data_IF_830765028199
#
_entry.id   IF_830765028199
#
_cell.length_a   1.000
_cell.length_b   1.000
_cell.length_c   1.000
_cell.angle_alpha   90.00
_cell.angle_beta   90.00
_cell.angle_gamma   90.00
#
_symmetry.space_group_name_H-M   'P 1'
#
loop_
_entity.id
_entity.type
_entity.pdbx_description
1 polymer ?
#
# COMPACT_ATOMS: atom_id res chain seq x y z
N UNK A 1 -15.29 -2.80 -23.60
CA UNK A 1 -14.46 -3.34 -22.26
C UNK A 1 -14.96 -2.86 -21.29
N UNK A 2 -14.35 -3.32 -19.94
CA UNK A 2 -14.55 -3.07 -18.26
C UNK A 2 -13.37 -3.12 -17.78
N UNK A 3 -12.60 -2.25 -17.92
CA UNK A 3 -11.24 -2.08 -16.74
C UNK A 3 -12.24 -2.30 -15.60
N UNK A 4 -11.52 -2.97 -14.26
CA UNK A 4 -11.32 -2.50 -13.08
C UNK A 4 -10.79 -3.45 -12.16
N UNK A 5 -10.26 -2.13 -11.25
CA UNK A 5 -9.18 -2.65 -10.25
C UNK A 5 -9.79 -3.55 -9.75
N UNK A 6 -9.16 -4.48 -9.26
CA UNK A 6 -9.78 -5.71 -8.40
C UNK A 6 -8.91 -5.74 -6.93
N UNK A 7 -7.89 -5.46 -7.21
CA UNK A 7 -7.32 -5.19 -5.45
C UNK A 7 -6.00 -3.91 -6.03
N UNK A 8 -6.01 -3.55 -4.64
CA UNK A 8 -4.40 -3.22 -4.68
C UNK A 8 -3.75 -2.99 -3.11
N UNK A 9 -2.50 -2.99 -3.09
CA UNK A 9 -1.39 -3.35 -1.70
C UNK A 9 -0.50 -2.62 -1.96
N UNK A 10 0.87 -2.56 -0.71
CA UNK A 10 1.54 -2.40 -0.73
C UNK A 10 2.20 -3.98 -0.01
N UNK A 11 3.57 -3.62 -0.89
CA UNK A 11 4.64 -4.74 -0.62
C UNK A 11 6.03 -4.14 -0.51
N UNK A 12 6.31 -3.72 1.35
CA UNK A 12 7.35 -2.55 1.37
C UNK A 12 7.30 -1.25 0.93
N UNK A 13 8.15 -0.80 -0.10
CA UNK A 13 7.91 0.62 0.11
C UNK A 13 7.44 0.78 -1.95
N UNK A 14 6.82 -0.27 -2.33
CA UNK A 14 6.49 -0.82 -3.22
C UNK A 14 4.91 -1.23 -3.89
N UNK A 15 4.24 -0.68 -4.36
CA UNK A 15 2.70 -0.46 -4.80
C UNK A 15 2.57 -1.38 -6.21
N UNK A 16 1.38 -2.78 -5.75
CA UNK A 16 0.96 -3.14 -6.55
C UNK A 16 -0.73 -3.24 -6.86
N UNK A 17 -0.58 -3.37 -8.08
CA UNK A 17 -2.32 -3.03 -8.19
C UNK A 17 -2.69 -4.45 -9.22
N UNK A 18 -3.77 -5.16 -8.86
CA UNK A 18 -4.51 -6.25 -9.79
C UNK A 18 -5.54 -5.36 -11.07
N UNK A 19 -5.58 -5.37 -12.04
CA UNK A 19 -6.12 -4.53 -12.97
C UNK A 19 -7.12 -6.15 -13.45
N UNK A 20 -8.12 -5.86 -14.17
CA UNK A 20 -8.81 -6.85 -14.56
C UNK A 20 -9.73 -6.42 -15.84
N UNK A 21 -10.48 -6.85 -16.97
CA UNK A 21 -11.06 -6.35 -18.07
C UNK A 21 -12.28 -7.57 -17.91
N UNK A 22 -13.28 -7.20 -17.16
CA UNK A 22 -14.59 -7.81 -17.32
C UNK A 22 -15.44 -7.65 -18.57
N UNK A 23 -15.30 -6.97 -19.73
CA UNK A 23 -15.51 -7.27 -20.48
C UNK A 23 -15.32 -7.56 -21.65
N UNK A 24 -16.26 -7.84 -22.90
CA UNK A 24 -16.27 -8.85 -23.96
C UNK A 24 -15.12 -8.12 -25.12
N UNK A 25 -14.32 -7.34 -25.22
CA UNK A 25 -13.25 -6.84 -25.62
C UNK A 25 -11.90 -6.50 -25.18
N UNK A 26 -11.03 -6.62 -25.58
CA UNK A 26 -9.51 -6.43 -25.47
C UNK A 26 -9.59 -5.11 -24.93
N UNK A 27 -8.39 -4.67 -24.04
CA UNK A 27 -8.25 -3.58 -23.97
C UNK A 27 -6.87 -3.30 -24.45
N UNK A 28 -5.83 -2.10 -24.62
CA UNK A 28 -4.57 -1.92 -24.89
C UNK A 28 -4.21 -0.55 -24.94
N UNK A 29 -3.19 -0.11 -24.11
CA UNK A 29 -2.85 1.20 -23.91
C UNK A 29 -3.82 1.79 -22.73
N UNK A 30 -3.51 2.25 -21.22
CA UNK A 30 -4.44 2.80 -20.94
C UNK A 30 -3.32 3.76 -19.51
N UNK A 31 -4.05 4.81 -19.26
CA UNK A 31 -3.81 5.24 -17.81
C UNK A 31 -3.74 4.71 -16.42
N UNK A 32 -2.90 4.67 -15.80
CA UNK A 32 -3.36 4.56 -14.20
C UNK A 32 -2.96 5.42 -13.50
N UNK A 33 -3.74 5.87 -12.75
CA UNK A 33 -3.36 7.29 -11.71
C UNK A 33 -3.40 6.38 -10.49
N UNK A 34 -2.43 6.82 -9.24
CA UNK A 34 -2.21 6.84 -7.87
C UNK A 34 -2.09 8.00 -7.13
N UNK A 35 -2.96 8.53 -6.58
CA UNK A 35 -3.66 9.73 -5.67
C UNK A 35 -3.59 9.07 -4.19
N UNK A 36 -2.22 9.69 -3.45
CA UNK A 36 -2.34 9.93 -1.95
C UNK A 36 -3.03 10.97 -1.52
N UNK A 37 -3.46 10.77 -0.68
CA UNK A 37 -4.33 11.30 0.18
C UNK A 37 -3.89 12.79 0.64
N UNK A 38 -2.52 12.39 1.00
CA UNK A 38 -1.73 14.09 0.94
C UNK A 38 -1.30 14.37 -0.21
N UNK A 39 -1.61 14.67 -1.46
CA UNK A 39 -2.13 15.64 -3.02
C UNK A 39 -1.01 14.87 -3.74
N UNK A 40 -0.19 13.90 -3.65
CA UNK A 40 0.27 13.42 -4.46
C UNK A 40 0.01 12.39 -5.63
N UNK A 41 -0.31 13.35 -7.08
CA UNK A 41 -0.58 11.89 -7.93
C UNK A 41 0.01 11.95 -9.09
N UNK A 42 0.74 10.64 -8.88
CA UNK A 42 1.31 9.86 -10.02
C UNK A 42 0.44 9.09 -10.92
N UNK A 43 1.06 9.25 -12.33
CA UNK A 43 -0.19 8.87 -13.95
C UNK A 43 1.20 8.04 -14.53
N UNK A 44 1.10 6.83 -14.95
CA UNK A 44 1.59 6.00 -15.86
C UNK A 44 0.72 5.56 -16.63
N UNK A 45 1.03 5.30 -18.39
CA UNK A 45 0.68 4.87 -19.13
C UNK A 45 1.48 3.39 -19.32
N UNK A 46 0.56 2.56 -19.61
CA UNK A 46 0.49 1.01 -19.46
C UNK A 46 0.50 0.46 -20.84
N UNK A 47 1.95 -0.01 -21.32
CA UNK A 47 1.68 -0.33 -22.79
C UNK A 47 1.28 -1.85 -22.83
N UNK A 48 0.01 -2.29 -22.02
CA UNK A 48 -0.17 -3.49 -22.08
C UNK A 48 -1.29 -3.94 -22.57
N UNK A 49 -1.82 -5.30 -23.48
CA UNK A 49 -2.80 -5.37 -23.68
C UNK A 49 -3.71 -6.67 -22.84
N UNK A 50 -4.45 -5.98 -22.31
CA UNK A 50 -5.24 -7.20 -21.37
C UNK A 50 -6.70 -8.06 -22.11
N UNK A 51 -6.67 -8.72 -22.59
CA UNK A 51 -7.63 -9.64 -23.05
C UNK A 51 -9.36 -9.64 -22.61
N UNK A 52 -10.50 -9.83 -23.49
CA UNK A 52 -11.75 -9.68 -22.69
C UNK A 52 -11.18 -10.66 -21.95
N UNK A 53 -11.93 -10.92 -20.50
CA UNK A 53 -11.95 -11.40 -19.70
C UNK A 53 -10.31 -12.08 -18.59
N UNK A 54 -9.74 -11.00 -19.23
CA UNK A 54 -8.04 -11.35 -18.80
C UNK A 54 -8.31 -10.59 -17.44
N UNK A 55 -6.67 -10.65 -17.09
CA UNK A 55 -5.97 -9.84 -15.95
C UNK A 55 -4.62 -9.76 -16.29
N UNK A 56 -4.09 -8.38 -15.48
CA UNK A 56 -2.84 -7.67 -15.61
C UNK A 56 -2.44 -7.30 -14.40
N UNK A 57 -1.01 -7.33 -13.54
CA UNK A 57 -0.70 -7.06 -12.22
C UNK A 57 -0.01 -5.68 -12.57
N UNK A 58 0.05 -5.01 -12.39
CA UNK A 58 0.82 -3.92 -12.22
C UNK A 58 2.04 -3.44 -11.36
N UNK A 59 3.03 -3.67 -11.21
CA UNK A 59 4.23 -3.55 -10.34
C UNK A 59 5.13 -2.96 -10.96
N UNK A 60 5.82 -2.33 -10.41
CA UNK A 60 7.02 -1.51 -10.56
C UNK A 60 8.52 -1.71 -9.18
N UNK A 61 9.29 -2.62 -9.21
CA UNK A 61 10.15 -2.36 -7.82
C UNK A 61 11.04 -1.14 -7.98
N UNK A 62 11.12 -0.40 -8.66
CA UNK A 62 12.18 0.55 -8.83
C UNK A 62 11.48 1.97 -8.00
N UNK A 63 10.08 1.87 -8.30
CA UNK A 63 8.86 3.27 -8.16
C UNK A 63 9.01 2.50 -6.50
N UNK A 64 9.90 3.26 -5.62
CA UNK A 64 9.91 3.13 -4.16
C UNK A 64 8.76 4.93 -3.79
N UNK A 65 7.80 4.06 -3.40
CA UNK A 65 7.13 5.51 -2.38
C UNK A 65 7.59 5.83 -0.95
N UNK A 66 7.75 7.25 -0.73
CA UNK A 66 8.34 7.35 0.87
C UNK A 66 6.93 6.46 1.82
N UNK A 67 7.28 5.82 2.51
CA UNK A 67 6.10 4.68 3.47
C UNK A 67 5.52 6.25 4.30
N UNK A 68 5.41 7.09 4.32
CA UNK A 68 4.57 8.01 5.26
C UNK A 68 3.70 8.29 3.64
N UNK A 69 3.97 8.51 2.31
CA UNK A 69 2.94 9.01 1.85
C UNK A 69 1.81 8.36 1.31
N UNK A 70 1.57 7.12 1.53
CA UNK A 70 0.23 6.34 1.33
C UNK A 70 -0.02 5.56 2.51
N UNK A 71 0.63 5.70 3.55
CA UNK A 71 0.14 5.53 4.76
C UNK A 71 -1.35 6.26 5.48
N UNK A 72 -1.46 7.22 4.57
CA UNK A 72 -2.57 8.48 4.86
C UNK A 72 -3.99 7.96 4.31
N UNK A 73 -3.74 6.52 3.62
CA UNK A 73 -4.49 5.72 2.25
C UNK A 73 -3.74 6.74 1.10
N UNK A 74 -4.74 6.17 -0.04
CA UNK A 74 -4.85 6.15 -1.67
C UNK A 74 -5.98 5.71 -2.46
N UNK A 75 -5.91 6.12 -3.27
CA UNK A 75 -6.76 6.01 -4.97
C UNK A 75 -6.22 5.71 -5.70
N UNK A 76 -6.13 4.13 -6.33
CA UNK A 76 -5.80 3.98 -8.01
C UNK A 76 -6.55 4.18 -8.72
N UNK A 77 -6.51 4.68 -9.77
CA UNK A 77 -7.56 4.53 -10.68
C UNK A 77 -7.28 3.88 -12.18
N UNK A 78 -7.57 2.62 -12.86
CA UNK A 78 -7.42 2.81 -14.36
C UNK A 78 -8.51 3.68 -15.08
N UNK A 79 -7.38 4.10 -16.20
CA UNK A 79 -8.19 4.97 -17.17
C UNK A 79 -9.12 6.13 -16.30
N UNK A 80 -8.47 7.33 -15.54
CA UNK A 80 -8.52 7.97 -14.81
C UNK A 80 -9.51 9.40 -15.77
N UNK A 81 -8.68 9.20 -17.18
CA UNK A 81 -9.34 10.39 -18.70
C UNK A 81 -10.85 9.94 -18.69
N UNK A 82 -11.09 8.80 -18.38
CA UNK A 82 -11.98 7.62 -19.20
C UNK A 82 -12.15 7.78 -20.87
N UNK A 83 -11.18 7.72 -21.24
CA UNK A 83 -10.40 7.77 -22.74
C UNK A 83 -10.87 6.59 -23.13
N UNK A 84 -10.82 5.45 -22.98
CA UNK A 84 -11.73 4.34 -23.36
C UNK A 84 -13.12 4.28 -22.84
N UNK A 85 -14.18 3.89 -23.94
CA UNK A 85 -15.41 3.83 -23.45
C UNK A 85 -15.85 2.35 -23.04
N UNK A 86 -16.11 2.36 -21.67
CA UNK A 86 -16.28 1.06 -21.03
C UNK A 86 -17.96 0.76 -20.77
N UNK A 87 -18.37 -0.31 -20.42
CA UNK A 87 -19.29 -1.10 -19.68
C UNK A 87 -19.60 -0.11 -18.45
N UNK A 88 -18.73 -0.11 -17.32
CA UNK A 88 -19.29 0.58 -16.69
C UNK A 88 -17.59 1.60 -16.32
N UNK A 89 -18.05 2.47 -15.98
CA UNK A 89 -17.04 3.73 -15.13
C UNK A 89 -16.95 3.81 -13.80
N UNK A 90 -17.51 3.11 -12.91
CA UNK A 90 -17.43 2.92 -11.45
C UNK A 90 -16.67 2.33 -10.39
N UNK A 91 -16.00 1.12 -11.67
CA UNK A 91 -15.36 0.00 -11.37
C UNK A 91 -13.50 0.19 -11.22
N UNK A 92 -13.65 1.20 -12.26
CA UNK A 92 -12.19 1.97 -12.54
C UNK A 92 -11.15 2.24 -11.01
N UNK A 93 -12.18 2.52 -10.20
CA UNK A 93 -11.26 2.60 -8.92
C UNK A 93 -11.47 2.07 -8.21
N UNK A 94 -10.06 1.89 -7.25
CA UNK A 94 -9.63 1.23 -5.95
C UNK A 94 -8.91 2.21 -4.95
N UNK A 95 -10.18 2.42 -3.59
CA UNK A 95 -9.46 3.21 -2.42
C UNK A 95 -9.14 2.32 -1.44
N UNK A 96 -7.84 2.62 -0.72
CA UNK A 96 -7.43 2.36 0.73
C UNK A 96 -7.57 3.25 1.50
N UNK A 97 -7.87 3.52 2.44
CA UNK A 97 -8.28 3.83 3.85
C UNK A 97 -6.51 4.08 4.65
N UNK A 98 -6.65 4.69 5.33
CA UNK A 98 -5.56 5.16 6.03
C UNK A 98 -5.09 4.03 7.20
N UNK A 99 -4.21 3.54 7.19
CA UNK A 99 -3.97 2.32 8.28
C UNK A 99 -4.07 3.47 9.51
N UNK A 100 -4.70 2.81 10.62
CA UNK A 100 -5.07 3.80 11.77
C UNK A 100 -3.73 2.73 12.90
N UNK A 101 -3.27 3.30 13.53
CA UNK A 101 -2.19 3.01 15.28
C UNK A 101 -3.59 3.09 15.89
N UNK A 102 -4.08 2.10 16.47
CA UNK A 102 -4.95 2.85 17.78
C UNK A 102 -4.52 2.70 18.89
N UNK A 103 -3.31 2.44 18.98
CA UNK A 103 -2.28 2.38 20.29
C UNK A 103 -0.71 1.92 20.41
N UNK A 104 -0.07 2.68 21.10
CA UNK A 104 1.01 2.29 21.05
C UNK A 104 1.43 1.68 22.57
N UNK A 105 1.55 0.50 23.15
CA UNK A 105 1.74 0.28 24.51
C UNK A 105 3.40 0.42 25.02
N UNK A 106 3.43 0.85 25.76
CA UNK A 106 4.83 1.06 26.43
C UNK A 106 4.47 0.41 27.59
N UNK A 107 5.74 -0.98 27.94
CA UNK A 107 5.91 -1.06 29.26
C UNK A 107 6.79 -0.93 29.88
N UNK A 108 6.80 0.10 30.82
CA UNK A 108 7.36 0.90 31.56
C UNK A 108 8.10 -0.95 32.60
N UNK A 109 9.52 -1.13 32.27
CA UNK A 109 10.23 -1.42 33.03
C UNK A 109 10.51 -1.04 34.01
N UNK A 110 10.26 -0.68 35.19
CA UNK A 110 11.14 -0.05 36.11
C UNK A 110 12.24 -1.23 37.15
N UNK A 111 13.29 -0.46 36.72
CA UNK A 111 14.93 -1.30 36.67
C UNK A 111 14.80 -0.91 38.08
N UNK A 112 14.42 -1.22 39.48
CA UNK A 112 14.84 -1.46 40.28
C UNK A 112 16.48 -1.83 40.73
N UNK A 113 17.31 -1.47 40.62
CA UNK A 113 18.75 -1.97 40.79
C UNK A 113 18.38 -3.21 41.20
N UNK A 114 18.76 -4.30 40.76
CA UNK A 114 19.86 -5.12 41.10
C UNK A 114 20.95 -5.43 41.66
N UNK A 115 21.06 -4.21 41.87
CA UNK A 115 22.64 -4.64 42.42
C UNK A 115 22.66 -3.86 44.43
N UNK A 116 22.59 -4.97 44.55
CA UNK A 116 23.30 -4.83 46.23
C UNK A 116 25.07 -5.38 45.38
N UNK A 117 24.82 -5.99 44.32
CA UNK A 117 26.68 -6.60 44.14
C UNK A 117 27.16 -6.50 42.64
N UNK A 118 27.21 -5.29 42.21
CA UNK A 118 27.93 -5.24 40.99
C UNK A 118 28.62 -4.02 40.98
N UNK A 119 29.93 -4.56 40.80
CA UNK A 119 31.14 -3.29 40.50
C UNK A 119 30.56 -3.05 38.95
N UNK A 120 30.98 -1.94 38.93
CA UNK A 120 30.37 -1.66 37.54
C UNK A 120 29.62 -1.28 36.61
N UNK A 121 29.24 -0.14 36.67
CA UNK A 121 28.38 0.76 35.67
C UNK A 121 28.63 0.51 34.11
N UNK A 122 28.21 -0.44 33.09
CA UNK A 122 28.46 -0.45 32.11
C UNK A 122 26.78 -0.23 31.65
N UNK A 123 26.81 0.88 30.63
CA UNK A 123 25.36 0.78 30.05
C UNK A 123 24.68 0.12 28.92
N UNK A 124 25.02 -1.24 28.90
CA UNK A 124 24.31 -2.33 27.94
C UNK A 124 23.16 -2.85 28.99
N UNK A 125 22.45 -1.94 29.04
CA UNK A 125 21.05 -2.46 28.90
C UNK A 125 20.67 -1.92 27.48
N UNK A 126 20.49 -3.52 26.90
CA UNK A 126 19.56 -3.55 25.01
C UNK A 126 18.02 -3.64 25.99
N UNK A 127 17.19 -3.09 24.99
CA UNK A 127 16.06 -2.91 24.65
C UNK A 127 15.06 -3.57 24.08
N UNK A 128 14.20 -3.56 23.91
CA UNK A 128 13.49 -4.70 22.75
C UNK A 128 11.76 -3.17 22.60
N UNK A 129 11.97 -3.28 21.30
CA UNK A 129 10.42 -2.92 21.05
C UNK A 129 9.43 -3.37 19.92
N UNK A 130 8.20 -3.59 20.62
CA UNK A 130 7.48 -3.83 19.82
C UNK A 130 6.21 -3.11 19.07
N UNK A 131 5.99 -3.21 18.05
CA UNK A 131 4.74 -2.61 17.29
C UNK A 131 3.56 -3.64 17.26
N UNK A 132 2.11 -2.51 17.58
CA UNK A 132 0.90 -3.48 16.88
C UNK A 132 0.13 -2.71 16.01
N UNK A 133 -0.30 -3.68 14.59
CA UNK A 133 -1.06 -2.80 13.82
C UNK A 133 -2.38 -4.09 13.69
N UNK A 134 -3.38 -2.84 14.08
CA UNK A 134 -4.81 -3.59 14.46
C UNK A 134 -4.76 -4.99 14.97
N UNK A 135 -5.09 -5.55 14.41
CA UNK A 135 -5.13 -7.07 15.23
C UNK A 135 -4.24 -8.72 14.89
N UNK A 136 -3.40 -7.90 14.12
CA UNK A 136 -2.08 -8.87 14.11
C UNK A 136 -0.93 -8.56 14.28
N UNK A 137 0.05 -9.78 14.90
CA UNK A 137 1.17 -8.89 15.74
C UNK A 137 2.40 -9.96 14.52
N UNK A 138 2.88 -9.59 14.13
CA UNK A 138 4.62 -9.51 13.30
C UNK A 138 5.83 -9.39 14.74
N UNK A 139 6.40 -10.71 14.48
CA UNK A 139 7.49 -10.82 15.15
C UNK A 139 8.70 -10.43 14.34
#
# INVERSE_FOLDING_TARGET
PDLAISSSSMDGDSLRADIQNLGCLSVGGFNLSIQAQEGADLNFFIEHIIPAGGSYTWWNPELQFDANLLSGGYKVTVDPDNAIEEINEDNNVYEKAPITIEGVQFYLIDIHSTSEQWPQDTDQGEFNFEFFVGNDHFW
#
